data_IF_500012527435
#
_entry.id   IF_500012527435
#
_cell.length_a   1.000
_cell.length_b   1.000
_cell.length_c   1.000
_cell.angle_alpha   90.00
_cell.angle_beta   90.00
_cell.angle_gamma   90.00
#
_symmetry.space_group_name_H-M   'P 1'
#
loop_
_entity.id
_entity.type
_entity.pdbx_description
1 polymer ?
#
# COMPACT_ATOMS: atom_id res chain seq x y z
N UNK A 1 -23.51 -25.85 -16.12
CA UNK A 1 -22.48 -25.56 -14.85
C UNK A 1 -21.50 -24.62 -14.93
N UNK A 2 -21.29 -23.77 -15.69
CA UNK A 2 -20.65 -22.92 -16.18
C UNK A 2 -21.02 -21.46 -15.99
N UNK A 3 -22.32 -21.54 -16.24
CA UNK A 3 -23.33 -20.34 -15.66
C UNK A 3 -23.34 -19.86 -14.47
N UNK A 4 -23.67 -20.76 -13.48
CA UNK A 4 -23.77 -20.43 -12.13
C UNK A 4 -22.35 -20.09 -11.17
N UNK A 5 -21.39 -20.55 -11.87
CA UNK A 5 -19.38 -20.30 -11.52
C UNK A 5 -19.32 -18.54 -11.71
N UNK A 6 -19.69 -17.87 -12.97
CA UNK A 6 -19.45 -17.18 -13.51
C UNK A 6 -20.56 -16.14 -13.08
N UNK A 7 -21.52 -16.37 -12.69
CA UNK A 7 -22.98 -15.87 -11.57
C UNK A 7 -22.00 -15.42 -10.19
N UNK A 8 -21.42 -16.46 -9.86
CA UNK A 8 -20.74 -16.39 -8.17
C UNK A 8 -19.67 -15.22 -8.21
N UNK A 9 -18.58 -15.57 -9.45
CA UNK A 9 -17.62 -14.74 -9.32
C UNK A 9 -18.07 -13.17 -9.21
N UNK A 10 -19.06 -12.94 -10.83
CA UNK A 10 -19.56 -11.59 -10.62
C UNK A 10 -19.94 -11.07 -9.48
N UNK A 11 -20.90 -11.31 -8.79
CA UNK A 11 -21.08 -11.05 -7.46
C UNK A 11 -20.42 -10.67 -6.26
N UNK A 12 -19.34 -11.93 -6.43
CA UNK A 12 -18.35 -11.32 -5.30
C UNK A 12 -17.29 -10.25 -5.92
N UNK A 13 -17.07 -10.41 -6.78
CA UNK A 13 -16.28 -8.90 -7.25
C UNK A 13 -16.87 -8.01 -7.01
N UNK A 14 -18.41 -7.63 -7.28
CA UNK A 14 -19.01 -6.64 -7.46
C UNK A 14 -18.69 -6.21 -6.08
N UNK A 15 -19.35 -7.26 -4.56
CA UNK A 15 -18.99 -6.91 -3.35
C UNK A 15 -18.13 -6.50 -3.04
N UNK A 16 -16.81 -7.26 -2.97
CA UNK A 16 -15.81 -7.04 -3.08
C UNK A 16 -15.34 -5.14 -3.49
N UNK A 17 -15.54 -4.94 -4.82
CA UNK A 17 -15.30 -3.68 -5.25
C UNK A 17 -15.80 -2.52 -4.11
N UNK A 18 -17.17 -2.27 -3.88
CA UNK A 18 -18.27 -2.02 -2.97
C UNK A 18 -17.38 -1.50 -1.83
N UNK A 19 -17.06 -2.33 -1.24
CA UNK A 19 -16.40 -2.93 -0.02
C UNK A 19 -15.44 -1.51 -0.25
N UNK A 20 -14.10 -1.65 -1.01
CA UNK A 20 -12.75 -1.17 -1.26
C UNK A 20 -13.28 0.23 -1.47
N UNK A 21 -14.52 0.50 -2.24
CA UNK A 21 -14.73 1.98 -2.86
C UNK A 21 -15.47 2.75 -1.18
N UNK A 22 -15.91 1.98 -0.25
CA UNK A 22 -16.42 2.14 1.03
C UNK A 22 -14.78 2.85 1.71
N UNK A 23 -14.28 1.72 1.60
CA UNK A 23 -13.38 2.11 2.29
C UNK A 23 -12.28 3.35 2.22
N UNK A 24 -11.91 3.57 0.98
CA UNK A 24 -11.63 4.91 0.43
C UNK A 24 -11.67 5.97 0.39
N UNK A 25 -13.46 5.66 0.35
CA UNK A 25 -14.23 6.77 0.58
C UNK A 25 -14.22 7.50 2.18
N UNK A 26 -14.25 6.79 3.08
CA UNK A 26 -14.30 6.55 4.56
C UNK A 26 -12.62 7.24 5.02
N UNK A 27 -11.30 6.95 4.06
CA UNK A 27 -10.16 7.58 3.84
C UNK A 27 -10.70 9.22 3.74
N UNK A 28 -11.04 9.27 2.82
CA UNK A 28 -11.32 10.53 1.68
C UNK A 28 -12.23 11.43 3.06
N UNK A 29 -13.05 11.18 3.77
CA UNK A 29 -14.15 11.79 4.53
C UNK A 29 -13.18 12.38 5.75
N UNK A 30 -11.99 11.04 6.59
CA UNK A 30 -11.13 11.52 7.91
C UNK A 30 -10.72 12.38 7.28
N UNK A 31 -9.83 12.33 6.16
CA UNK A 31 -9.05 13.63 5.93
C UNK A 31 -9.17 15.00 5.31
N UNK A 32 -10.63 14.84 4.55
CA UNK A 32 -11.16 16.15 4.74
C UNK A 32 -11.62 16.57 6.08
N UNK A 33 -12.66 15.90 6.72
CA UNK A 33 -12.67 16.51 8.02
C UNK A 33 -11.67 16.67 8.87
N UNK A 34 -10.77 16.28 8.89
CA UNK A 34 -9.47 16.61 9.83
C UNK A 34 -8.53 17.67 9.39
N UNK A 35 -8.61 18.16 8.20
CA UNK A 35 -8.10 18.69 7.35
C UNK A 35 -8.95 20.34 8.24
N UNK A 36 -9.97 20.26 7.47
CA UNK A 36 -10.41 21.34 8.03
C UNK A 36 -10.82 22.04 9.38
N UNK A 37 -11.00 20.67 10.44
CA UNK A 37 -10.97 20.66 12.28
C UNK A 37 -9.77 21.46 12.41
N UNK A 38 -8.60 20.58 12.52
CA UNK A 38 -7.44 20.72 13.02
C UNK A 38 -6.06 20.93 12.55
N UNK A 39 -5.86 21.22 10.78
CA UNK A 39 -4.85 21.43 10.02
C UNK A 39 -4.05 19.91 9.77
N UNK A 40 -2.93 20.10 9.56
CA UNK A 40 -2.05 19.07 9.14
C UNK A 40 -1.45 17.75 10.22
N UNK A 41 -1.39 18.79 11.64
CA UNK A 41 -0.31 17.85 12.36
C UNK A 41 -1.60 16.19 13.11
N UNK A 42 -2.82 16.44 12.88
CA UNK A 42 -3.45 15.33 12.93
C UNK A 42 -4.01 14.94 12.34
N UNK A 43 -3.61 15.00 11.42
CA UNK A 43 -4.46 14.22 9.71
C UNK A 43 -3.28 13.00 9.65
N UNK A 44 -2.45 12.81 10.12
CA UNK A 44 -1.86 11.58 10.15
C UNK A 44 -2.20 10.57 10.74
N UNK A 45 -2.46 10.71 12.26
CA UNK A 45 -3.05 9.84 13.59
C UNK A 45 -4.57 9.64 13.65
N UNK A 46 -5.39 10.51 12.45
CA UNK A 46 -6.68 10.35 12.10
C UNK A 46 -6.97 9.40 10.91
N UNK A 47 -5.66 9.71 9.95
CA UNK A 47 -5.69 8.79 8.67
C UNK A 47 -5.29 7.51 8.49
N UNK A 48 -3.99 7.43 9.33
CA UNK A 48 -3.17 6.18 9.30
C UNK A 48 -4.19 4.73 9.52
N UNK A 49 -4.64 4.34 10.11
CA UNK A 49 -6.19 3.06 10.47
C UNK A 49 -7.21 3.05 9.63
N UNK A 50 -7.61 3.99 8.82
CA UNK A 50 -8.15 3.70 7.62
C UNK A 50 -7.63 3.08 6.67
N UNK A 51 -6.78 3.85 6.43
CA UNK A 51 -5.63 4.23 5.05
C UNK A 51 -5.14 2.73 5.41
N UNK A 52 -3.99 2.10 6.30
CA UNK A 52 -3.97 0.82 6.52
C UNK A 52 -4.76 -0.50 6.32
N UNK A 53 -6.12 -0.35 6.33
CA UNK A 53 -7.40 -1.44 6.31
C UNK A 53 -7.36 -1.32 4.33
N UNK A 54 -7.37 -0.25 4.26
CA UNK A 54 -7.69 -0.02 2.82
C UNK A 54 -6.62 -0.65 1.87
N UNK A 55 -5.42 -0.27 2.14
CA UNK A 55 -4.41 -0.88 1.39
C UNK A 55 -3.78 -2.36 1.95
N UNK A 56 -4.57 -2.83 2.95
CA UNK A 56 -4.27 -4.38 2.72
C UNK A 56 -5.26 -4.81 2.11
N UNK A 57 -6.07 -4.64 1.75
CA UNK A 57 -7.46 -5.23 1.13
C UNK A 57 -6.47 -5.19 -0.78
N UNK A 58 -6.03 -4.49 -0.67
CA UNK A 58 -5.16 -4.40 -2.32
C UNK A 58 -4.32 -5.74 -2.69
N UNK A 59 -3.96 -6.43 -1.06
CA UNK A 59 -3.10 -8.00 -1.24
C UNK A 59 -4.06 -8.60 -1.84
N UNK A 60 -5.56 -8.46 -2.19
CA UNK A 60 -6.36 -9.47 -2.14
C UNK A 60 -6.90 -9.30 -4.19
N UNK A 61 -6.28 -7.78 -4.88
CA UNK A 61 -6.53 -7.47 -6.03
C UNK A 61 -5.42 -8.62 -6.62
N UNK A 62 -4.46 -8.55 -6.13
CA UNK A 62 -2.91 -9.39 -6.44
C UNK A 62 -3.82 -10.55 -6.79
N UNK A 63 -4.23 -11.33 -5.56
CA UNK A 63 -4.24 -12.70 -5.37
C UNK A 63 -5.93 -12.85 -6.17
N UNK A 64 -6.55 -11.96 -6.50
CA UNK A 64 -7.44 -12.14 -7.90
C UNK A 64 -6.99 -12.41 -9.09
N UNK A 65 -5.89 -11.46 -8.98
CA UNK A 65 -4.81 -11.76 -10.79
C UNK A 65 -4.21 -13.28 -10.47
N UNK A 66 -3.90 -13.37 -9.55
CA UNK A 66 -3.18 -14.82 -9.50
C UNK A 66 -3.73 -16.22 -10.00
N UNK A 67 -4.90 -15.97 -9.21
CA UNK A 67 -6.28 -16.92 -9.27
C UNK A 67 -6.56 -17.30 -10.57
N UNK A 68 -6.50 -16.35 -11.18
CA UNK A 68 -7.09 -15.90 -12.55
C UNK A 68 -8.54 -15.65 -12.50
N UNK A 69 -9.45 -14.92 -11.22
CA UNK A 69 -10.21 -14.70 -10.98
C UNK A 69 -10.52 -13.17 -11.61
N UNK A 70 -9.56 -12.57 -12.04
CA UNK A 70 -9.26 -11.47 -13.04
C UNK A 70 -8.83 -11.15 -13.87
N UNK A 71 -8.85 -11.07 -15.46
CA UNK A 71 -7.86 -10.69 -16.19
C UNK A 71 -7.26 -9.51 -15.73
N UNK A 72 -5.74 -9.77 -14.82
CA UNK A 72 -5.21 -8.48 -14.67
C UNK A 72 -3.99 -8.93 -14.93
N UNK A 73 -2.76 -8.14 -15.76
CA UNK A 73 -1.31 -8.55 -15.90
C UNK A 73 -0.76 -8.17 -14.57
N UNK A 74 -0.42 -9.76 -13.28
CA UNK A 74 -0.42 -10.28 -12.50
C UNK A 74 1.50 -9.38 -12.17
N UNK A 75 1.95 -9.12 -13.56
CA UNK A 75 3.57 -8.57 -13.60
C UNK A 75 3.15 -7.25 -13.01
N UNK A 76 1.85 -6.83 -14.06
CA UNK A 76 2.21 -5.09 -13.76
C UNK A 76 1.60 -4.52 -12.18
N UNK A 77 0.13 -5.70 -11.88
CA UNK A 77 -0.08 -5.54 -10.51
C UNK A 77 0.40 -5.63 -9.19
N UNK A 78 1.40 -6.54 -9.24
CA UNK A 78 2.16 -6.88 -8.11
C UNK A 78 3.38 -5.76 -7.65
N UNK A 79 4.24 -4.85 -8.46
CA UNK A 79 4.93 -3.73 -7.94
C UNK A 79 4.38 -2.51 -8.21
N UNK A 80 2.94 -2.31 -8.39
CA UNK A 80 2.21 -1.23 -8.36
C UNK A 80 1.68 -1.40 -6.84
N UNK A 81 1.06 -2.17 -6.51
CA UNK A 81 0.29 -2.22 -4.91
C UNK A 81 1.17 -2.90 -4.11
N UNK A 82 2.62 -3.41 -4.50
CA UNK A 82 3.31 -4.23 -3.46
C UNK A 82 4.50 -2.48 -3.03
N UNK A 83 4.97 -1.65 -4.22
CA UNK A 83 5.32 -0.06 -4.15
C UNK A 83 4.30 0.59 -2.88
N UNK A 84 2.96 0.47 -3.03
CA UNK A 84 1.80 1.43 -2.42
C UNK A 84 2.43 0.60 -0.49
N UNK A 85 2.07 -0.50 -0.49
CA UNK A 85 2.07 -1.61 0.79
C UNK A 85 3.47 -1.21 1.45
N UNK A 86 4.24 -1.50 0.10
CA UNK A 86 5.92 -1.14 1.27
C UNK A 86 6.23 0.35 1.95
N UNK A 87 5.68 1.71 1.19
CA UNK A 87 5.58 2.54 1.93
C UNK A 87 4.50 2.46 3.43
N UNK A 88 3.46 1.83 3.06
CA UNK A 88 2.40 2.47 4.51
C UNK A 88 2.99 1.25 5.10
N UNK A 89 3.69 -0.29 5.31
CA UNK A 89 3.91 -0.92 6.23
C UNK A 89 5.27 -0.86 6.70
N UNK A 90 6.11 -0.61 5.56
CA UNK A 90 7.89 -0.35 6.01
C UNK A 90 7.61 0.55 5.97
N UNK A 91 7.52 2.00 5.91
CA UNK A 91 7.77 3.29 6.08
C UNK A 91 6.65 3.43 7.52
N UNK A 92 5.79 4.02 6.85
CA UNK A 92 4.61 4.55 7.84
C UNK A 92 4.51 3.81 9.34
N UNK A 93 4.58 2.48 9.30
CA UNK A 93 4.21 1.62 10.19
C UNK A 93 5.63 1.12 11.35
N UNK A 94 6.22 0.29 10.78
CA UNK A 94 7.33 -0.73 10.70
C UNK A 94 8.58 0.75 11.53
N UNK A 95 8.39 2.13 10.85
CA UNK A 95 9.62 2.98 11.11
C UNK A 95 9.69 3.62 12.37
N UNK A 96 8.13 4.33 12.61
CA UNK A 96 8.24 4.92 13.99
C UNK A 96 8.44 3.92 15.32
N UNK A 97 8.40 2.25 14.93
CA UNK A 97 8.37 1.17 15.91
C UNK A 97 9.88 1.01 16.67
N UNK A 98 10.46 0.87 15.55
CA UNK A 98 11.93 0.59 15.51
C UNK A 98 12.64 1.79 16.08
N UNK A 99 12.45 3.03 15.77
CA UNK A 99 13.06 4.05 16.51
C UNK A 99 12.38 3.89 18.14
N UNK A 100 10.73 3.75 18.24
CA UNK A 100 10.49 3.57 20.18
C UNK A 100 11.15 2.84 20.34
N UNK A 101 10.86 1.10 20.03
CA UNK A 101 11.92 0.24 20.87
C UNK A 101 13.04 0.47 20.95
N UNK A 102 14.17 0.82 20.13
CA UNK A 102 15.35 1.05 19.95
C UNK A 102 15.56 2.50 21.10
N UNK A 103 14.96 3.48 20.86
CA UNK A 103 14.89 4.16 21.81
C UNK A 103 14.78 3.79 23.49
N UNK A 104 13.79 3.34 23.35
CA UNK A 104 13.32 2.38 25.21
C UNK A 104 15.21 1.56 25.37
N UNK A 105 15.25 0.62 23.88
CA UNK A 105 16.12 -0.29 24.41
C UNK A 105 18.04 0.03 24.95
N UNK A 106 18.00 1.63 24.36
CA UNK A 106 19.34 2.22 24.34
C UNK A 106 19.18 2.78 25.64
N UNK A 107 18.55 3.33 26.19
CA UNK A 107 17.91 4.62 26.97
C UNK A 107 18.02 3.55 28.34
N UNK A 108 17.61 2.43 28.54
CA UNK A 108 18.02 1.32 29.52
C UNK A 108 19.11 0.87 29.38
N UNK A 109 19.85 0.15 28.23
CA UNK A 109 21.27 0.03 28.19
C UNK A 109 22.35 0.80 28.43
N UNK A 110 22.60 2.02 27.81
CA UNK A 110 23.64 2.82 27.55
C UNK A 110 22.83 4.55 28.23
N UNK A 111 21.62 4.84 29.16
CA UNK A 111 21.39 6.34 29.38
C UNK A 111 21.09 7.10 28.35
N UNK A 112 21.62 6.65 26.77
CA UNK A 112 21.32 8.18 25.38
C UNK A 112 21.13 7.13 24.64
N UNK A 113 21.01 7.95 23.44
CA UNK A 113 20.05 7.26 22.49
C UNK A 113 21.13 7.94 21.27
N UNK A 114 21.21 7.20 20.08
CA UNK A 114 22.98 7.54 19.11
C UNK A 114 21.85 8.10 17.98
N UNK A 115 22.67 8.91 17.39
CA UNK A 115 21.72 9.82 16.12
C UNK A 115 22.13 8.96 14.57
N UNK A 116 22.65 8.10 14.80
CA UNK A 116 22.64 7.28 13.72
C UNK A 116 21.70 6.06 13.08
N UNK A 117 20.59 6.42 14.00
CA UNK A 117 19.48 5.41 12.96
C UNK A 117 18.52 6.20 12.55
N UNK A 118 18.69 7.88 13.12
CA UNK A 118 18.09 9.01 12.17
C UNK A 118 18.73 8.84 10.87
N UNK A 119 19.86 8.56 10.78
CA UNK A 119 20.35 8.57 9.54
C UNK A 119 19.82 7.59 8.54
N UNK A 120 19.69 6.40 9.08
CA UNK A 120 19.25 4.85 8.55
C UNK A 120 17.63 5.66 7.66
N UNK A 121 17.17 5.91 8.53
CA UNK A 121 15.75 6.49 8.41
C UNK A 121 15.83 7.50 6.99
N UNK A 122 16.60 8.30 6.82
CA UNK A 122 16.00 9.34 5.39
C UNK A 122 17.03 8.47 4.55
N UNK A 123 17.80 7.51 4.48
CA UNK A 123 18.94 7.13 3.47
C UNK A 123 17.96 5.74 2.74
N UNK A 124 17.43 5.22 3.48
CA UNK A 124 16.77 3.77 3.36
C UNK A 124 15.70 4.37 2.21
N UNK A 125 14.55 5.12 2.17
CA UNK A 125 13.51 6.08 1.04
C UNK A 125 14.36 6.00 -0.19
N UNK A 126 15.68 6.71 -0.42
CA UNK A 126 16.58 7.09 -1.44
C UNK A 126 16.74 6.00 -2.23
N UNK A 127 16.80 4.52 -1.96
CA UNK A 127 17.19 3.39 -2.56
C UNK A 127 15.77 2.85 -2.76
N UNK A 128 14.85 2.83 -2.66
CA UNK A 128 13.66 2.22 -2.84
C UNK A 128 12.80 2.54 -3.26
N UNK A 129 12.58 4.18 -3.54
CA UNK A 129 12.29 5.09 -4.02
C UNK A 129 12.27 4.98 -5.89
N UNK A 130 13.61 4.80 -6.38
CA UNK A 130 13.91 4.95 -7.32
C UNK A 130 14.06 2.86 -8.26
N UNK A 131 13.49 1.87 -6.46
CA UNK A 131 13.78 0.81 -6.99
C UNK A 131 12.03 0.59 -7.48
N UNK A 132 10.83 0.46 -6.99
CA UNK A 132 9.72 1.06 -6.87
C UNK A 132 9.28 1.42 -8.24
N UNK A 133 9.94 3.37 -8.90
CA UNK A 133 9.64 3.50 -10.25
C UNK A 133 10.12 2.89 -11.61
N UNK A 134 11.32 2.23 -11.37
CA UNK A 134 12.23 1.45 -12.48
C UNK A 134 11.34 -0.19 -12.28
N UNK A 135 10.65 -0.25 -11.52
CA UNK A 135 9.45 -1.62 -11.75
C UNK A 135 8.45 -0.87 -12.34
N UNK A 136 7.66 0.03 -12.02
CA UNK A 136 6.76 0.42 -12.39
C UNK A 136 6.87 1.27 -14.07
N UNK A 137 7.83 1.45 -14.77
CA UNK A 137 8.38 1.92 -16.22
C UNK A 137 9.19 0.26 -16.61
N UNK A 138 9.79 -0.85 -16.02
CA UNK A 138 10.61 -1.69 -17.01
C UNK A 138 8.96 -2.64 -16.94
N UNK A 139 7.33 -2.84 -16.33
CA UNK A 139 6.86 -3.36 -16.82
C UNK A 139 5.53 -2.73 -17.78
N UNK A 140 5.46 -1.11 -17.62
CA UNK A 140 4.58 -0.63 -19.37
C UNK A 140 5.90 -1.07 -19.98
N UNK A 141 7.06 -1.36 -20.28
CA UNK A 141 7.57 -1.46 -20.90
C UNK A 141 7.68 -2.97 -21.94
N UNK A 142 7.13 -3.51 -20.79
CA UNK A 142 6.63 -5.26 -21.40
C UNK A 142 5.48 -5.76 -21.74
N UNK A 143 4.35 -4.75 -20.67
CA UNK A 143 2.51 -4.90 -21.05
C UNK A 143 2.74 -4.35 -22.82
N UNK A 144 3.65 -3.44 -23.29
CA UNK A 144 3.25 -2.46 -24.81
C UNK A 144 3.02 -3.79 -25.69
N UNK A 145 4.21 -4.63 -26.18
CA UNK A 145 3.90 -5.87 -26.62
C UNK A 145 2.69 -6.11 -26.99
N UNK A 146 1.93 -6.45 -26.02
CA UNK A 146 0.99 -7.07 -25.53
C UNK A 146 -0.40 -6.31 -25.97
N UNK A 147 -0.13 -4.72 -25.80
CA UNK A 147 -1.47 -3.90 -26.06
C UNK A 147 -1.69 -3.64 -27.75
N UNK A 148 -0.33 -3.67 -28.33
CA UNK A 148 -0.51 -3.66 -30.07
C UNK A 148 -0.86 -4.75 -30.62
N UNK A 149 -1.41 -6.28 -29.81
CA UNK A 149 -1.59 -7.62 -30.32
C UNK A 149 -3.03 -7.48 -30.25
N UNK A 150 -3.92 -6.51 -29.44
CA UNK A 150 -4.93 -6.46 -29.56
C UNK A 150 -5.63 -5.12 -30.09
N UNK A 151 -5.57 -4.31 -30.28
CA UNK A 151 -5.51 -3.25 -31.41
C UNK A 151 -5.60 -3.67 -33.06
#
# INVERSE_FOLDING_TARGET
>A
MAGFFSLLRRVYLTAYNFTLFIGWFQVLFTVLKTLKESGHENLYRAAEKPLLFSQTAAVLEILHGLVGLVRSPVTATLPQIGSRLFVVWGILWSFPEIIRYFFFGLKEAFGSAPSWLLWLRYSTFLVLYPTGISSEVGLIYNALPFIKVQI
#
